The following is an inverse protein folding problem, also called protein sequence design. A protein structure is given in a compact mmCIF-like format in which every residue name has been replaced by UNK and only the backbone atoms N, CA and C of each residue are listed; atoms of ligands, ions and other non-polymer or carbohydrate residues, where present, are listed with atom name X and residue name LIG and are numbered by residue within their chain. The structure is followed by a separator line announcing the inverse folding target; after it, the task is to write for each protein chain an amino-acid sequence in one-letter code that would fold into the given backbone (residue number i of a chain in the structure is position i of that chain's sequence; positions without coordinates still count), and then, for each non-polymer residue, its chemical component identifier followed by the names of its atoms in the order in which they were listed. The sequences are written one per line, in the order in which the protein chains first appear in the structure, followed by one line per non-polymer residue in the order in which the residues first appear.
data_IF_065534431976
#
_entry.id   IF_065534431976
#
_cell.length_a   1.000
_cell.length_b   1.000
_cell.length_c   1.000
_cell.angle_alpha   90.00
_cell.angle_beta   90.00
_cell.angle_gamma   90.00
#
_symmetry.space_group_name_H-M   'P 1'
#
loop_
_entity.id
_entity.type
_entity.pdbx_description
1 polymer ?
#
# COMPACT_ATOMS: atom_id res chain seq x y z
N UNK A 1 -1.78 8.66 -12.00
CA UNK A 1 -2.27 8.05 -10.72
C UNK A 1 -0.45 8.43 -10.43
N UNK A 2 -0.37 9.24 -9.37
CA UNK A 2 1.10 9.51 -8.74
C UNK A 2 1.34 8.28 -8.50
N UNK A 3 2.79 7.96 -7.52
CA UNK A 3 3.21 7.25 -6.44
C UNK A 3 2.81 7.53 -5.56
N UNK A 4 1.98 8.92 -4.99
CA UNK A 4 1.64 8.80 -3.70
C UNK A 4 0.66 8.23 -3.91
N UNK A 5 -0.54 9.06 -4.73
CA UNK A 5 -1.85 8.42 -5.32
C UNK A 5 -1.82 7.19 -5.31
N UNK A 6 -0.91 5.87 -5.75
CA UNK A 6 -0.96 4.74 -5.31
C UNK A 6 -0.70 4.08 -4.15
N UNK A 7 -0.09 4.63 -3.52
CA UNK A 7 0.33 4.36 -2.08
C UNK A 7 -0.53 4.95 -1.08
N UNK A 8 -1.52 6.14 -1.40
CA UNK A 8 -2.62 5.98 -0.87
C UNK A 8 -4.21 5.04 -0.71
N UNK A 9 -4.62 4.79 -2.10
CA UNK A 9 -4.83 3.93 -2.68
C UNK A 9 -5.05 2.20 -1.78
N UNK A 10 -3.71 1.82 -2.13
CA UNK A 10 -3.56 0.44 -1.75
C UNK A 10 -3.42 0.67 -0.38
N UNK A 11 -3.13 1.91 0.93
CA UNK A 11 -3.18 1.75 2.19
C UNK A 11 -5.11 1.59 2.31
N UNK A 12 -5.82 2.17 1.52
CA UNK A 12 -7.35 1.98 2.18
C UNK A 12 -7.81 0.49 1.11
N UNK A 13 -7.32 -0.12 0.51
CA UNK A 13 -7.06 -1.63 0.21
C UNK A 13 -6.90 -2.05 1.37
N UNK A 14 -5.87 -1.69 1.77
CA UNK A 14 -5.24 -2.44 3.03
C UNK A 14 -6.07 -2.43 4.40
N UNK A 15 -6.67 -1.57 4.50
CA UNK A 15 -7.37 -0.86 5.67
C UNK A 15 -8.79 -1.82 5.61
N UNK A 16 -9.53 -1.93 4.57
CA UNK A 16 -10.63 -2.80 3.98
C UNK A 16 -10.43 -4.03 4.44
N UNK A 17 -9.61 -4.54 3.67
CA UNK A 17 -9.42 -5.99 3.51
C UNK A 17 -8.97 -6.42 5.05
N UNK A 18 -8.11 -5.87 5.39
CA UNK A 18 -7.82 -6.25 7.33
C UNK A 18 -8.63 -6.16 8.04
N UNK A 19 -9.70 -4.91 8.29
CA UNK A 19 -11.01 -5.35 8.74
C UNK A 19 -12.11 -6.37 8.33
N UNK A 20 -11.91 -7.07 6.69
CA UNK A 20 -12.92 -7.99 6.45
C UNK A 20 -11.92 -9.22 7.48
N UNK A 21 -10.87 -9.13 7.09
CA UNK A 21 -9.84 -10.42 7.53
C UNK A 21 -9.97 -10.15 9.14
N UNK A 22 -10.39 -9.26 9.79
CA UNK A 22 -10.37 -9.05 11.53
C UNK A 22 -11.14 -9.06 12.19
N UNK A 23 -12.25 -8.75 11.79
CA UNK A 23 -13.84 -9.00 12.15
C UNK A 23 -15.03 -10.31 11.25
N UNK A 24 -14.63 -10.33 10.41
CA UNK A 24 -15.56 -11.46 9.78
C UNK A 24 -15.00 -12.76 9.78
N UNK A 25 -13.18 -12.55 9.47
CA UNK A 25 -12.41 -13.79 9.27
C UNK A 25 -12.51 -14.05 8.22
N UNK A 26 -12.46 -13.63 6.81
CA UNK A 26 -12.32 -13.88 5.53
C UNK A 26 -11.07 -14.12 5.44
N UNK A 27 -10.74 -14.95 4.85
CA UNK A 27 -9.52 -15.69 4.93
C UNK A 27 -8.42 -15.23 3.58
N UNK A 28 -9.57 -15.12 2.65
CA UNK A 28 -9.06 -14.38 1.62
C UNK A 28 -8.37 -12.57 1.38
N UNK A 29 -8.94 -12.38 2.17
CA UNK A 29 -8.80 -11.10 2.61
C UNK A 29 -7.12 -10.63 3.43
N UNK A 30 -6.79 -11.99 4.58
CA UNK A 30 -5.90 -11.87 5.04
C UNK A 30 -4.53 -11.73 3.70
N UNK A 31 -4.87 -12.66 2.45
CA UNK A 31 -3.77 -12.76 1.37
C UNK A 31 -3.70 -11.35 0.98
N UNK A 32 -5.37 -10.77 0.48
CA UNK A 32 -4.78 -9.08 -0.02
C UNK A 32 -4.24 -8.02 0.81
N UNK A 33 -4.82 -7.93 2.00
CA UNK A 33 -4.26 -7.40 2.96
C UNK A 33 -2.85 -7.57 2.93
N UNK A 34 -2.02 -8.94 2.94
CA UNK A 34 -0.68 -8.89 2.87
C UNK A 34 -0.13 -8.49 1.38
N UNK A 35 -0.83 -8.86 0.29
CA UNK A 35 -0.29 -8.40 -0.75
C UNK A 35 -0.23 -6.88 -1.49
N UNK A 36 -1.27 -5.99 -0.63
CA UNK A 36 -1.66 -4.07 -0.53
C UNK A 36 -0.23 -4.01 0.38
N UNK A 37 0.14 -4.70 1.68
CA UNK A 37 1.37 -3.86 2.45
C UNK A 37 2.56 -4.24 1.53
N UNK A 38 2.66 -5.43 0.61
CA UNK A 38 3.99 -5.80 -0.43
C UNK A 38 4.07 -4.34 -1.25
N UNK A 39 3.42 -4.34 -1.91
CA UNK A 39 2.59 -3.43 -3.01
C UNK A 39 3.80 -1.93 -2.27
N UNK A 40 2.77 -1.49 -1.28
CA UNK A 40 2.88 -0.20 -0.55
C UNK A 40 4.46 -0.06 -0.21
N UNK A 41 5.09 -1.41 0.31
CA UNK A 41 6.20 -1.28 0.79
C UNK A 41 7.32 -0.92 -0.79
N UNK A 42 7.13 -1.55 -1.89
CA UNK A 42 7.66 -1.01 -3.07
C UNK A 42 7.58 0.35 -3.59
N UNK A 43 6.31 1.08 -3.84
CA UNK A 43 5.86 2.30 -3.88
C UNK A 43 6.26 3.41 -2.85
N UNK A 44 7.15 2.82 -1.57
CA UNK A 44 7.73 3.90 -0.55
C UNK A 44 9.03 4.20 -1.19
N UNK A 45 9.74 2.80 -1.64
CA UNK A 45 10.66 3.00 -2.15
C UNK A 45 11.16 3.63 -3.38
N UNK A 46 10.23 3.74 -4.27
CA UNK A 46 10.03 4.46 -5.80
C UNK A 46 9.77 5.90 -5.28
N UNK A 47 8.96 6.11 -4.33
CA UNK A 47 8.78 7.69 -3.89
C UNK A 47 9.70 8.60 -2.94
N UNK A 48 10.50 7.93 -2.37
CA UNK A 48 11.64 7.73 -1.83
C UNK A 48 12.67 8.84 -2.72
N UNK A 49 12.92 7.68 -3.77
CA UNK A 49 13.80 8.36 -4.76
C UNK A 49 13.20 8.89 -5.88
N UNK A 50 12.02 9.85 -6.24
CA UNK A 50 11.04 10.85 -6.21
C UNK A 50 11.77 11.90 -5.61
N UNK A 51 11.40 11.69 -4.25
CA UNK A 51 11.54 12.60 -3.18
C UNK A 51 13.10 13.24 -3.38
N UNK A 52 13.72 12.39 -3.30
CA UNK A 52 15.53 12.12 -4.25
C UNK A 52 15.84 13.22 -4.97
N UNK A 53 15.29 12.69 -6.15
CA UNK A 53 15.45 13.60 -7.21
C UNK A 53 14.79 14.80 -6.70
N UNK A 54 13.88 15.50 -6.55
CA UNK A 54 13.09 16.53 -6.73
C UNK A 54 13.93 17.48 -5.55
N UNK A 55 14.69 16.82 -4.59
CA UNK A 55 15.37 17.87 -3.80
C UNK A 55 16.67 18.06 -3.96
N UNK A 56 17.21 17.93 -5.90
CA UNK A 56 18.32 18.14 -5.94
C UNK A 56 19.10 16.96 -5.96
N UNK A 57 19.42 15.93 -6.59
CA UNK A 57 20.14 15.28 -7.25
C UNK A 57 19.56 16.07 -8.90
#
# INVERSE_FOLDING_TARGET
MTIHEQIVMQYETYLAENQKFTEKGVKVSAARARKALAEIAKLCKDRRKEIQEEKGE
#
